data_IF_694120411224
#
_entry.id   IF_694120411224
#
_cell.length_a   1.000
_cell.length_b   1.000
_cell.length_c   1.000
_cell.angle_alpha   90.00
_cell.angle_beta   90.00
_cell.angle_gamma   90.00
#
_symmetry.space_group_name_H-M   'P 1'
#
loop_
_entity.id
_entity.type
_entity.pdbx_description
1 polymer ?
#
# COMPACT_ATOMS: atom_id res chain seq x y z
N UNK A 1 -49.45 -15.34 -8.52
CA UNK A 1 -49.87 -16.42 -9.56
C UNK A 1 -48.92 -16.43 -10.17
N UNK A 2 -48.12 -17.47 -10.74
CA UNK A 2 -47.63 -17.84 -11.85
C UNK A 2 -46.37 -17.11 -12.28
N UNK A 3 -45.19 -17.27 -12.67
CA UNK A 3 -44.43 -19.03 -12.79
C UNK A 3 -42.76 -18.38 -12.95
N UNK A 4 -42.10 -19.22 -12.53
CA UNK A 4 -40.82 -19.53 -13.02
C UNK A 4 -40.24 -19.64 -14.32
N UNK A 5 -39.01 -18.83 -14.39
CA UNK A 5 -37.85 -19.33 -15.15
C UNK A 5 -36.67 -19.00 -14.95
N UNK A 6 -35.99 -20.85 -15.18
CA UNK A 6 -34.94 -21.17 -15.07
C UNK A 6 -33.38 -20.23 -14.56
N UNK A 7 -33.25 -21.46 -13.49
CA UNK A 7 -31.49 -21.48 -13.05
C UNK A 7 -31.27 -21.76 -13.84
N UNK A 8 -30.16 -21.04 -14.97
CA UNK A 8 -29.03 -21.45 -15.62
C UNK A 8 -27.67 -21.69 -14.60
N UNK A 9 -27.54 -23.32 -14.96
CA UNK A 9 -26.71 -24.02 -14.54
C UNK A 9 -25.09 -23.22 -14.38
N UNK A 10 -24.78 -22.76 -13.16
CA UNK A 10 -23.12 -22.45 -13.10
C UNK A 10 -22.92 -23.66 -12.32
N UNK A 11 -21.73 -24.41 -12.99
CA UNK A 11 -20.87 -25.37 -12.63
C UNK A 11 -21.34 -26.90 -11.78
N UNK A 12 -21.49 -27.64 -12.18
CA UNK A 12 -21.18 -29.01 -11.63
C UNK A 12 -19.56 -29.40 -11.44
N UNK A 13 -18.91 -28.37 -10.78
CA UNK A 13 -17.66 -28.82 -10.05
C UNK A 13 -18.14 -29.05 -9.05
N UNK A 14 -17.64 -29.75 -8.29
CA UNK A 14 -17.71 -30.24 -6.29
C UNK A 14 -17.01 -29.39 -6.08
N UNK A 15 -17.74 -28.15 -5.77
CA UNK A 15 -16.83 -27.49 -4.32
C UNK A 15 -15.90 -28.34 -3.18
N UNK A 16 -15.00 -28.52 -3.51
CA UNK A 16 -14.10 -29.29 -2.27
C UNK A 16 -13.95 -28.43 -1.34
N UNK A 17 -15.15 -28.08 -0.32
CA UNK A 17 -15.08 -27.28 0.91
C UNK A 17 -13.90 -27.95 1.80
N UNK A 18 -12.74 -26.79 1.55
CA UNK A 18 -11.58 -26.96 2.79
C UNK A 18 -12.36 -27.81 4.10
N UNK A 19 -11.88 -29.10 4.12
CA UNK A 19 -12.54 -29.64 5.73
C UNK A 19 -11.88 -28.92 6.90
N UNK A 20 -10.53 -28.09 6.40
CA UNK A 20 -9.65 -27.12 7.10
C UNK A 20 -9.51 -25.46 6.79
N UNK A 21 -10.89 -24.89 6.49
CA UNK A 21 -10.46 -23.59 6.04
C UNK A 21 -9.10 -22.91 7.42
N UNK A 22 -8.31 -22.19 6.03
CA UNK A 22 -7.19 -21.02 6.50
C UNK A 22 -7.68 -20.53 7.52
N UNK A 23 -7.49 -20.86 8.90
CA UNK A 23 -8.09 -20.08 10.34
C UNK A 23 -7.60 -18.72 10.34
N UNK A 24 -7.50 -17.46 10.53
CA UNK A 24 -7.00 -16.29 11.31
C UNK A 24 -7.57 -16.62 12.79
N UNK A 25 -6.99 -16.52 13.73
CA UNK A 25 -7.04 -17.12 14.72
C UNK A 25 -8.05 -16.28 15.38
N UNK A 26 -8.19 -14.92 15.17
CA UNK A 26 -9.24 -14.36 15.85
C UNK A 26 -10.57 -14.69 15.19
N UNK A 27 -10.52 -14.85 13.76
CA UNK A 27 -12.13 -15.09 13.54
C UNK A 27 -12.47 -16.24 14.27
N UNK A 28 -11.48 -17.01 14.29
CA UNK A 28 -12.49 -18.62 15.03
C UNK A 28 -12.24 -18.94 16.49
N UNK A 29 -12.27 -17.67 17.01
CA UNK A 29 -12.04 -17.66 18.56
C UNK A 29 -13.28 -17.33 19.11
N UNK A 30 -14.52 -18.31 19.57
CA UNK A 30 -15.30 -18.18 20.40
C UNK A 30 -16.02 -17.01 21.64
N UNK A 31 -14.94 -16.91 22.29
CA UNK A 31 -15.08 -15.60 23.07
C UNK A 31 -14.99 -14.58 22.16
N UNK A 32 -14.51 -14.61 21.23
CA UNK A 32 -14.68 -12.47 20.13
C UNK A 32 -15.90 -13.17 19.07
N UNK A 33 -17.04 -12.52 19.52
CA UNK A 33 -18.15 -12.53 18.66
C UNK A 33 -18.30 -11.57 17.40
N UNK A 34 -17.00 -11.14 16.90
CA UNK A 34 -16.77 -10.50 16.02
C UNK A 34 -15.26 -10.91 15.24
N UNK A 35 -14.52 -11.89 16.01
CA UNK A 35 -13.58 -12.16 16.19
C UNK A 35 -12.34 -10.93 15.19
N UNK A 36 -12.10 -9.73 16.10
CA UNK A 36 -11.64 -8.53 16.26
C UNK A 36 -10.52 -9.01 17.41
N UNK A 37 -9.20 -7.92 17.60
CA UNK A 37 -8.33 -7.98 18.08
C UNK A 37 -8.64 -7.29 19.23
N UNK A 38 -8.58 -7.34 20.41
CA UNK A 38 -8.72 -6.25 21.70
C UNK A 38 -7.88 -5.25 21.49
N UNK A 39 -8.31 -4.23 22.10
CA UNK A 39 -7.93 -3.13 22.08
C UNK A 39 -6.53 -2.40 22.05
N UNK A 40 -5.70 -3.22 23.22
CA UNK A 40 -4.63 -3.43 23.13
C UNK A 40 -3.62 -3.52 22.01
N UNK A 41 -3.94 -4.74 21.26
CA UNK A 41 -3.41 -5.56 20.52
C UNK A 41 -3.27 -4.59 18.85
N UNK A 42 -4.60 -3.99 18.97
CA UNK A 42 -4.84 -2.97 17.21
C UNK A 42 -3.96 -2.41 17.32
N UNK A 43 -3.50 -1.22 18.53
CA UNK A 43 -2.82 -0.57 18.47
C UNK A 43 -1.42 -0.89 19.01
N UNK A 44 -0.61 -1.64 19.25
CA UNK A 44 0.41 -2.44 19.44
C UNK A 44 1.60 -1.95 19.04
N UNK A 45 1.63 -1.39 17.65
CA UNK A 45 2.75 -0.52 17.55
C UNK A 45 2.97 0.96 17.66
N UNK A 46 1.82 1.69 18.43
CA UNK A 46 2.02 2.81 19.14
C UNK A 46 2.87 2.96 19.64
N UNK A 47 3.62 2.23 20.57
CA UNK A 47 4.67 1.80 21.61
C UNK A 47 5.97 1.95 20.72
N UNK A 48 5.68 1.85 19.70
CA UNK A 48 7.13 2.01 18.80
C UNK A 48 7.46 3.34 18.21
N UNK A 49 6.11 4.01 18.22
CA UNK A 49 6.35 5.63 18.36
C UNK A 49 6.72 6.44 19.06
N UNK A 50 7.56 7.98 19.47
CA UNK A 50 7.71 8.70 20.28
C UNK A 50 6.41 9.45 20.38
N UNK A 51 5.82 10.05 21.22
CA UNK A 51 4.78 10.49 21.39
C UNK A 51 4.86 11.96 21.28
N UNK A 52 3.84 12.90 20.36
CA UNK A 52 4.35 14.55 20.99
C UNK A 52 3.62 14.90 21.87
N UNK A 53 3.99 16.20 21.66
CA UNK A 53 3.30 16.95 23.27
C UNK A 53 2.01 18.17 22.06
N UNK A 54 1.36 17.94 22.33
CA UNK A 54 -0.09 18.37 21.77
C UNK A 54 -0.31 19.91 22.41
N UNK A 55 -0.15 21.16 21.62
CA UNK A 55 -0.86 22.30 21.87
C UNK A 55 -2.70 22.31 21.66
N UNK A 56 -3.41 22.14 22.51
CA UNK A 56 -5.01 22.45 22.16
C UNK A 56 -5.06 23.80 21.58
N UNK A 57 -4.37 24.81 21.47
CA UNK A 57 -5.15 26.27 20.74
C UNK A 57 -4.77 26.34 20.11
N UNK A 58 -4.26 25.39 19.11
CA UNK A 58 -3.68 25.67 17.79
C UNK A 58 -4.66 25.15 17.01
N UNK A 59 -5.22 26.34 15.90
CA UNK A 59 -6.32 25.95 15.00
C UNK A 59 -6.55 25.07 13.60
N UNK A 60 -5.31 25.32 13.63
CA UNK A 60 -4.67 24.10 12.41
C UNK A 60 -4.21 22.98 12.60
N UNK A 61 -4.34 21.84 11.89
CA UNK A 61 -4.00 20.30 11.77
C UNK A 61 -2.29 20.55 11.43
N UNK A 62 -1.49 19.24 11.77
CA UNK A 62 -0.31 19.30 11.96
C UNK A 62 -0.01 18.60 10.35
N UNK A 63 1.08 18.49 9.48
CA UNK A 63 1.27 18.47 8.60
C UNK A 63 1.46 16.98 8.61
N UNK A 64 1.64 16.19 9.44
CA UNK A 64 2.04 14.93 9.76
C UNK A 64 0.50 14.17 10.41
N UNK A 65 -0.21 14.90 10.76
CA UNK A 65 -1.59 14.40 11.14
C UNK A 65 -1.32 13.93 12.62
N UNK A 66 0.02 14.31 13.49
CA UNK A 66 -0.61 14.32 15.09
C UNK A 66 -0.85 14.90 15.86
N UNK A 67 -1.72 14.68 17.01
CA UNK A 67 -2.58 15.66 17.98
C UNK A 67 -3.65 15.88 17.17
N UNK A 68 -4.07 15.14 16.06
CA UNK A 68 -5.70 15.06 15.67
C UNK A 68 -6.24 14.99 16.78
N UNK A 69 -5.99 13.72 17.57
CA UNK A 69 -6.43 12.70 18.91
C UNK A 69 -5.80 13.29 20.07
N UNK A 70 -6.18 14.23 21.13
CA UNK A 70 -5.71 14.80 22.35
C UNK A 70 -5.10 13.84 23.04
N UNK A 71 -5.77 12.30 23.40
CA UNK A 71 -5.68 11.53 24.26
C UNK A 71 -4.68 10.61 23.46
N UNK A 72 -4.67 10.30 22.54
CA UNK A 72 -4.10 9.27 21.36
C UNK A 72 -3.11 10.34 20.46
N UNK A 73 -2.08 11.40 20.48
CA UNK A 73 -1.63 11.82 19.52
C UNK A 73 -0.99 11.24 18.23
N UNK A 74 -0.92 10.02 18.35
CA UNK A 74 -0.53 9.28 17.40
C UNK A 74 -1.16 8.63 16.51
N UNK A 75 -2.44 8.79 16.48
CA UNK A 75 -2.91 8.49 15.86
C UNK A 75 -3.44 8.78 14.51
N UNK A 76 -3.49 8.25 13.37
CA UNK A 76 -3.27 8.74 12.01
C UNK A 76 -2.56 9.87 11.82
N UNK A 77 -1.67 9.62 12.28
CA UNK A 77 0.25 10.53 12.04
C UNK A 77 0.41 9.59 10.98
N UNK A 78 1.07 10.39 10.04
CA UNK A 78 2.45 9.75 8.70
C UNK A 78 3.52 9.22 9.27
N UNK A 79 4.29 8.79 8.98
CA UNK A 79 5.50 7.89 9.22
C UNK A 79 5.49 7.16 10.29
N UNK A 80 4.21 6.07 10.62
CA UNK A 80 3.72 5.38 11.70
C UNK A 80 3.37 4.11 11.25
N UNK A 81 2.26 3.22 11.43
CA UNK A 81 2.28 2.09 11.25
C UNK A 81 0.94 1.38 11.66
N UNK A 82 0.56 0.67 10.57
CA UNK A 82 -0.49 -0.21 10.36
C UNK A 82 -1.34 -0.70 11.61
N UNK A 83 -2.80 -0.12 12.00
CA UNK A 83 -3.55 -0.76 12.91
C UNK A 83 -4.09 -2.10 12.15
N UNK A 84 -4.24 -3.25 13.41
CA UNK A 84 -4.62 -4.08 13.30
C UNK A 84 -5.98 -4.16 13.79
N UNK A 85 -7.01 -4.60 12.80
CA UNK A 85 -8.33 -5.26 13.13
C UNK A 85 -8.36 -6.59 13.84
N UNK A 86 -7.45 -7.38 13.01
CA UNK A 86 -7.52 -8.92 13.46
C UNK A 86 -6.23 -9.44 13.45
N UNK A 87 -5.53 -10.50 13.96
CA UNK A 87 -4.74 -11.54 13.79
C UNK A 87 -4.18 -11.26 12.85
N UNK A 88 -2.38 -11.26 12.27
CA UNK A 88 -1.69 -11.24 11.09
C UNK A 88 -1.76 -13.06 10.63
N UNK A 89 -1.83 -13.21 9.91
CA UNK A 89 -1.37 -15.34 9.24
C UNK A 89 -0.02 -14.97 8.51
N UNK A 90 1.16 -14.79 9.40
CA UNK A 90 2.75 -15.28 9.46
C UNK A 90 2.75 -16.77 8.97
N UNK A 91 3.61 -17.58 8.01
CA UNK A 91 3.77 -19.20 8.32
C UNK A 91 4.67 -18.91 9.64
N UNK A 92 5.27 -17.97 10.25
CA UNK A 92 6.54 -18.25 11.28
C UNK A 92 5.86 -17.46 12.31
N UNK A 93 4.61 -16.89 12.43
CA UNK A 93 3.69 -15.83 13.46
C UNK A 93 4.80 -14.50 13.48
N UNK A 94 6.20 -14.02 12.59
CA UNK A 94 6.26 -12.80 13.05
C UNK A 94 6.51 -12.11 11.79
N UNK A 95 6.91 -12.62 10.65
CA UNK A 95 7.00 -11.51 9.58
C UNK A 95 7.25 -12.78 8.12
N UNK A 96 7.24 -14.07 7.92
CA UNK A 96 7.23 -14.69 7.07
C UNK A 96 5.75 -15.20 6.12
N UNK A 97 6.09 -15.00 4.72
CA UNK A 97 4.73 -15.06 4.18
C UNK A 97 4.10 -16.59 4.23
N UNK A 98 3.02 -16.44 4.52
CA UNK A 98 1.64 -17.71 4.77
C UNK A 98 2.02 -18.63 3.87
N UNK A 99 2.00 -20.19 4.17
CA UNK A 99 2.43 -20.69 3.64
C UNK A 99 0.89 -21.48 3.15
N UNK A 100 0.59 -22.78 2.76
CA UNK A 100 -0.63 -23.89 2.49
C UNK A 100 -0.79 -24.58 4.04
N UNK A 101 -1.55 -24.61 4.13
CA UNK A 101 -1.95 -25.97 5.44
C UNK A 101 -1.00 -27.11 4.92
N UNK A 102 -1.19 -27.41 3.82
CA UNK A 102 -0.10 -28.88 3.60
C UNK A 102 1.51 -28.72 3.79
N UNK A 103 1.75 -27.28 4.20
CA UNK A 103 3.08 -26.47 4.59
C UNK A 103 4.14 -26.61 3.01
N UNK A 104 3.04 -26.52 1.83
CA UNK A 104 3.64 -26.13 0.90
C UNK A 104 3.83 -24.25 0.21
N UNK A 105 4.39 -23.90 -0.41
CA UNK A 105 4.28 -22.47 -0.87
C UNK A 105 3.22 -22.32 -1.22
N UNK A 106 2.49 -20.82 -1.30
CA UNK A 106 0.89 -20.63 -2.04
C UNK A 106 1.55 -20.62 -3.22
N UNK A 107 0.40 -20.45 -4.28
CA UNK A 107 0.42 -20.46 -6.14
C UNK A 107 1.11 -19.08 -6.01
N UNK A 108 1.72 -19.19 -6.97
CA UNK A 108 2.44 -17.99 -7.53
C UNK A 108 1.74 -16.91 -7.82
N UNK A 109 1.72 -15.35 -7.48
CA UNK A 109 0.43 -14.55 -7.63
C UNK A 109 0.67 -14.22 -9.53
N UNK A 110 1.70 -13.86 -10.35
CA UNK A 110 1.61 -14.06 -11.60
C UNK A 110 0.64 -15.30 -12.03
N UNK A 111 0.93 -16.66 -12.05
CA UNK A 111 -0.04 -17.87 -12.27
C UNK A 111 -1.42 -17.08 -12.11
N UNK A 112 -1.53 -16.78 -10.54
CA UNK A 112 -3.10 -16.48 -10.36
C UNK A 112 -3.72 -15.41 -11.15
N UNK A 113 -2.78 -14.17 -11.29
CA UNK A 113 -3.50 -13.47 -12.73
C UNK A 113 -3.86 -13.75 -13.68
N UNK A 114 -2.77 -14.78 -14.08
CA UNK A 114 -3.16 -14.67 -16.10
C UNK A 114 -4.75 -15.96 -16.01
N UNK A 115 -4.32 -16.49 -14.88
CA UNK A 115 -5.89 -17.34 -14.59
C UNK A 115 -7.01 -16.99 -14.28
N UNK A 116 -6.95 -16.34 -13.60
CA UNK A 116 -7.84 -15.76 -13.28
C UNK A 116 -8.79 -14.48 -13.57
N UNK A 117 -7.58 -13.82 -13.92
CA UNK A 117 -8.13 -12.66 -14.18
C UNK A 117 -7.31 -11.74 -15.61
N UNK A 118 -8.45 -12.49 -16.50
CA UNK A 118 -7.69 -12.22 -17.97
C UNK A 118 -8.42 -10.90 -18.25
N UNK A 119 -7.57 -9.93 -19.24
CA UNK A 119 -8.12 -8.99 -19.51
C UNK A 119 -8.75 -9.05 -20.49
N UNK A 120 -10.27 -8.04 -20.32
CA UNK A 120 -11.72 -7.94 -20.79
C UNK A 120 -11.52 -6.88 -21.09
N UNK A 121 -12.18 -6.28 -22.26
CA UNK A 121 -12.67 -4.87 -22.77
C UNK A 121 -14.07 -5.07 -22.35
N UNK A 122 -14.72 -4.94 -21.19
CA UNK A 122 -16.28 -4.42 -20.34
C UNK A 122 -16.26 -3.81 -19.65
N UNK A 123 -16.06 -2.16 -20.81
CA UNK A 123 -16.58 -0.87 -20.02
C UNK A 123 -17.91 -0.64 -19.17
N UNK A 124 -17.84 0.15 -18.00
CA UNK A 124 -19.23 0.71 -16.72
C UNK A 124 -20.03 0.86 -17.95
N UNK A 125 -21.49 0.53 -18.16
CA UNK A 125 -22.52 1.24 -18.24
C UNK A 125 -23.10 2.14 -17.84
N UNK A 126 -22.62 2.61 -16.09
CA UNK A 126 -22.86 3.11 -15.46
C UNK A 126 -22.27 4.44 -14.88
N UNK A 127 -20.83 4.32 -14.85
CA UNK A 127 -19.58 4.85 -14.43
C UNK A 127 -18.51 5.56 -15.36
N UNK A 128 -18.56 6.87 -14.93
CA UNK A 128 -17.67 7.27 -15.79
C UNK A 128 -15.74 7.00 -15.65
N UNK A 129 -14.94 7.49 -16.32
CA UNK A 129 -13.60 7.15 -15.66
C UNK A 129 -13.22 8.32 -14.76
N UNK A 130 -13.86 9.20 -14.10
CA UNK A 130 -13.93 10.11 -13.14
C UNK A 130 -14.12 8.98 -11.47
N UNK A 131 -14.91 7.89 -11.90
CA UNK A 131 -15.00 7.69 -10.18
C UNK A 131 -13.52 6.87 -10.18
N UNK A 132 -12.82 6.25 -11.18
CA UNK A 132 -11.72 5.29 -10.64
C UNK A 132 -10.69 6.31 -10.01
N UNK A 133 -10.53 7.77 -10.91
CA UNK A 133 -9.87 8.22 -10.36
C UNK A 133 -9.70 8.90 -9.15
N UNK A 134 -11.06 9.55 -8.58
CA UNK A 134 -11.53 10.06 -7.32
C UNK A 134 -11.21 9.35 -6.27
N UNK A 135 -11.60 8.28 -6.81
CA UNK A 135 -10.83 6.77 -5.56
C UNK A 135 -9.59 6.60 -5.43
N UNK A 136 -8.75 6.46 -6.71
CA UNK A 136 -7.77 6.63 -6.39
C UNK A 136 -6.68 7.93 -5.92
N UNK A 137 -7.90 8.72 -6.12
CA UNK A 137 -7.39 10.35 -4.96
C UNK A 137 -7.12 10.34 -3.86
N UNK A 138 -8.41 10.05 -3.35
CA UNK A 138 -8.44 9.50 -1.79
C UNK A 138 -7.84 8.11 -1.65
N UNK A 139 -7.26 7.28 -2.15
CA UNK A 139 -6.42 6.28 -1.67
C UNK A 139 -4.92 6.90 -1.32
N UNK A 140 -4.89 8.25 -2.14
CA UNK A 140 -3.50 8.27 -2.15
C UNK A 140 -3.18 9.71 -0.82
N UNK A 141 -4.31 10.22 -0.62
CA UNK A 141 -4.51 10.84 0.83
C UNK A 141 -4.45 9.92 2.45
N UNK A 142 -4.84 8.44 1.87
CA UNK A 142 -5.17 8.29 3.36
C UNK A 142 -3.97 6.96 4.06
N UNK A 143 -3.25 6.59 2.44
CA UNK A 143 -2.53 5.34 2.36
C UNK A 143 -1.68 5.83 1.26
N UNK A 144 -0.29 4.93 1.74
CA UNK A 144 0.79 4.37 1.34
C UNK A 144 2.02 3.70 2.35
N UNK A 145 1.83 2.46 1.94
CA UNK A 145 2.82 1.61 2.35
C UNK A 145 4.12 1.59 1.96
N UNK A 146 5.06 1.86 2.55
CA UNK A 146 6.69 1.78 2.29
C UNK A 146 7.26 1.48 1.99
N UNK A 147 7.89 1.15 0.71
CA UNK A 147 8.94 -0.18 0.55
C UNK A 147 10.43 -0.72 1.64
N UNK A 148 10.54 -1.75 1.63
CA UNK A 148 11.95 -1.64 1.99
C UNK A 148 12.97 -0.98 1.29
N UNK A 149 13.55 -0.88 0.88
CA UNK A 149 15.11 -0.16 0.61
C UNK A 149 16.31 -0.94 0.79
N UNK A 150 17.28 -0.45 0.64
CA UNK A 150 18.64 -0.66 0.75
C UNK A 150 19.28 0.09 1.64
N UNK A 151 19.74 0.04 2.91
CA UNK A 151 20.86 0.49 3.96
C UNK A 151 21.42 1.87 3.99
N UNK A 152 21.27 2.13 2.52
CA UNK A 152 21.89 3.48 1.54
C UNK A 152 20.69 4.57 1.23
N UNK A 153 19.37 3.65 1.24
CA UNK A 153 17.85 4.69 0.69
C UNK A 153 17.73 4.27 -0.36
N UNK A 154 18.62 3.51 -1.67
CA UNK A 154 18.48 3.41 -2.77
C UNK A 154 17.13 1.78 -2.92
N UNK A 155 16.37 2.18 -3.89
CA UNK A 155 15.31 1.06 -4.23
C UNK A 155 15.98 -0.29 -3.83
N UNK A 156 15.51 -1.63 -3.73
CA UNK A 156 15.83 -2.85 -3.45
C UNK A 156 15.39 -3.29 -4.52
N UNK A 157 16.56 -3.85 -5.65
CA UNK A 157 16.16 -4.81 -6.73
C UNK A 157 16.13 -6.30 -6.07
N UNK A 158 14.90 -6.36 -6.94
CA UNK A 158 14.27 -7.92 -6.30
C UNK A 158 14.34 -9.18 -7.65
N UNK A 159 14.90 -8.68 -8.79
CA UNK A 159 15.31 -9.39 -9.98
C UNK A 159 16.95 -9.16 -10.34
N UNK A 160 17.01 -10.18 -11.19
CA UNK A 160 18.53 -10.15 -11.52
C UNK A 160 18.74 -9.38 -12.93
N UNK A 161 19.45 -8.44 -12.63
CA UNK A 161 19.96 -7.30 -13.80
C UNK A 161 19.20 -7.80 -15.50
N UNK A 162 19.54 -8.80 -15.48
CA UNK A 162 19.04 -9.26 -17.09
C UNK A 162 17.29 -9.70 -17.01
N UNK A 163 16.42 -9.13 -15.99
CA UNK A 163 15.17 -9.70 -15.50
C UNK A 163 14.99 -11.06 -15.23
N UNK A 164 15.99 -11.66 -14.82
CA UNK A 164 16.33 -13.05 -14.73
C UNK A 164 15.13 -13.05 -13.11
N UNK A 165 15.24 -14.25 -12.54
CA UNK A 165 14.55 -14.55 -11.19
C UNK A 165 15.88 -15.05 -10.20
N UNK A 166 16.59 -14.70 -9.35
CA UNK A 166 17.81 -15.05 -8.64
C UNK A 166 17.44 -16.12 -8.25
N UNK A 167 19.08 -16.54 -8.32
CA UNK A 167 18.71 -18.41 -7.46
C UNK A 167 18.52 -17.96 -6.35
N UNK A 168 19.18 -17.24 -5.55
CA UNK A 168 18.69 -16.99 -4.02
C UNK A 168 18.11 -15.61 -3.82
N UNK A 169 16.97 -15.45 -3.60
CA UNK A 169 15.95 -14.28 -3.53
C UNK A 169 16.61 -13.71 -1.97
N UNK A 170 16.91 -12.49 -2.42
CA UNK A 170 16.79 -11.51 -1.21
C UNK A 170 15.97 -11.65 0.16
N UNK A 171 16.38 -11.47 1.34
CA UNK A 171 15.88 -11.67 2.35
C UNK A 171 14.30 -10.90 2.58
N UNK A 172 14.57 -9.11 2.01
CA UNK A 172 13.58 -8.46 2.05
C UNK A 172 12.71 -8.39 0.56
N UNK A 173 12.56 -9.28 -0.72
CA UNK A 173 12.35 -9.23 -1.55
C UNK A 173 10.62 -10.16 -1.24
N UNK A 174 10.01 -10.09 -1.92
CA UNK A 174 8.89 -11.65 -2.73
C UNK A 174 9.02 -12.08 -3.91
N UNK A 175 9.12 -13.34 -3.81
CA UNK A 175 9.36 -13.98 -5.32
C UNK A 175 8.14 -14.16 -5.52
N UNK A 176 7.96 -13.19 -7.13
CA UNK A 176 7.19 -13.42 -7.95
C UNK A 176 7.52 -13.63 -9.16
N UNK A 177 7.53 -15.09 -9.46
CA UNK A 177 8.14 -15.66 -10.83
C UNK A 177 6.91 -14.98 -12.31
N UNK A 178 7.71 -14.72 -13.27
CA UNK A 178 6.49 -15.11 -14.92
C UNK A 178 7.30 -16.48 -15.03
N UNK A 179 6.06 -17.04 -15.29
CA UNK A 179 5.54 -18.64 -15.87
C UNK A 179 6.66 -18.56 -16.76
N UNK A 180 6.48 -19.99 -17.87
CA UNK A 180 6.98 -19.77 -19.19
C UNK A 180 6.19 -20.25 -20.12
N UNK A 181 4.70 -20.25 -19.57
CA UNK A 181 3.24 -20.53 -20.41
C UNK A 181 2.85 -18.75 -20.15
N UNK A 182 3.62 -18.14 -19.72
CA UNK A 182 2.95 -16.63 -19.46
C UNK A 182 2.42 -15.90 -20.82
N UNK A 183 1.80 -15.53 -21.02
CA UNK A 183 1.24 -14.87 -22.85
C UNK A 183 1.85 -13.37 -22.78
N UNK A 184 2.47 -12.70 -21.87
CA UNK A 184 2.88 -11.18 -21.96
C UNK A 184 4.40 -11.21 -22.56
N UNK A 185 4.91 -13.05 -22.93
CA UNK A 185 5.85 -12.73 -23.58
C UNK A 185 7.46 -13.22 -22.52
N UNK A 186 8.18 -13.51 -23.47
CA UNK A 186 9.54 -13.91 -23.18
C UNK A 186 10.97 -13.45 -22.15
N UNK A 187 11.03 -12.12 -22.32
CA UNK A 187 11.85 -11.38 -22.05
C UNK A 187 12.36 -10.76 -20.88
N UNK A 188 11.06 -11.16 -19.58
CA UNK A 188 11.31 -10.78 -18.30
C UNK A 188 10.51 -12.21 -17.50
N UNK A 189 11.70 -12.16 -16.58
CA UNK A 189 10.85 -13.97 -16.07
C UNK A 189 10.87 -13.45 -14.20
N UNK A 190 11.25 -12.38 -13.97
CA UNK A 190 10.84 -11.62 -12.85
C UNK A 190 10.52 -10.77 -12.40
N UNK A 191 9.24 -10.14 -11.21
CA UNK A 191 8.93 -9.29 -11.18
C UNK A 191 9.43 -8.34 -10.03
N UNK A 192 10.07 -7.10 -9.83
CA UNK A 192 10.66 -6.60 -8.59
C UNK A 192 9.75 -6.51 -7.58
N UNK A 193 9.45 -7.00 -6.34
CA UNK A 193 8.64 -7.04 -5.27
C UNK A 193 9.50 -6.77 -3.85
N UNK A 194 9.84 -5.55 -3.32
CA UNK A 194 10.64 -5.06 -2.11
C UNK A 194 9.31 -5.51 -1.06
N UNK A 195 9.62 -6.29 0.11
CA UNK A 195 8.60 -6.29 0.97
C UNK A 195 8.03 -4.68 1.18
N UNK A 196 6.95 -4.29 2.04
CA UNK A 196 6.76 -3.41 2.80
C UNK A 196 7.87 -3.36 3.76
N UNK A 197 8.26 -1.95 3.83
CA UNK A 197 8.64 -1.56 5.17
C UNK A 197 7.65 -1.82 6.76
N UNK A 198 8.53 -2.46 7.69
CA UNK A 198 7.60 -2.76 8.95
C UNK A 198 8.61 -2.39 10.41
N UNK A 199 7.98 -2.29 11.21
CA UNK A 199 8.18 -2.26 12.38
C UNK A 199 9.89 -2.29 13.01
N UNK A 200 10.44 -4.01 12.55
CA UNK A 200 11.42 -4.15 13.00
C UNK A 200 12.53 -3.13 11.99
N UNK A 201 11.70 -2.43 11.32
CA UNK A 201 13.05 -1.36 9.77
C UNK A 201 13.51 -0.10 10.96
N UNK A 202 12.21 0.37 11.87
CA UNK A 202 12.53 1.05 13.03
C UNK A 202 13.29 0.43 14.35
N UNK A 203 13.22 -0.97 14.70
CA UNK A 203 14.12 -1.19 15.50
C UNK A 203 12.72 -1.72 16.86
N UNK A 204 12.11 -1.20 16.15
CA UNK A 204 10.78 -1.92 17.30
C UNK A 204 10.55 -4.13 17.46
N UNK A 205 10.76 -4.39 17.90
CA UNK A 205 10.87 -6.01 18.01
C UNK A 205 8.94 -6.52 17.85
N UNK A 206 8.34 -5.79 18.00
CA UNK A 206 7.18 -6.38 18.10
C UNK A 206 6.74 -7.72 17.34
N UNK A 207 5.59 -8.25 17.57
CA UNK A 207 5.27 -9.38 16.58
C UNK A 207 4.05 -9.91 16.88
N UNK A 208 3.56 -9.93 15.70
CA UNK A 208 3.92 -9.87 14.49
C UNK A 208 4.20 -8.77 13.95
N UNK A 209 5.13 -8.21 12.98
CA UNK A 209 5.25 -6.92 12.42
C UNK A 209 4.71 -6.15 11.86
N UNK A 210 4.25 -4.98 12.07
CA UNK A 210 3.09 -3.81 11.12
C UNK A 210 4.08 -3.13 10.11
N UNK A 211 3.04 -2.64 9.30
CA UNK A 211 3.75 -2.12 7.95
C UNK A 211 3.30 -1.13 8.16
N UNK A 212 4.90 -0.19 8.07
CA UNK A 212 4.80 1.11 8.02
C UNK A 212 4.17 1.94 6.82
N UNK A 213 3.19 2.65 7.43
CA UNK A 213 2.81 4.28 6.69
C UNK A 213 2.79 5.75 5.67
N UNK A 214 3.42 6.18 4.96
CA UNK A 214 3.90 6.92 4.69
C UNK A 214 3.43 8.27 4.45
N UNK A 215 2.08 8.29 4.79
CA UNK A 215 0.86 9.49 4.72
C UNK A 215 0.20 9.73 6.20
N UNK A 216 -0.69 10.56 5.86
CA UNK A 216 -1.45 10.75 6.82
C UNK A 216 -3.02 9.82 6.95
N UNK A 217 -3.84 9.04 7.99
CA UNK A 217 -5.21 8.31 7.81
C UNK A 217 -6.09 9.72 7.68
N UNK A 218 -6.35 10.36 7.72
CA UNK A 218 -6.90 11.49 7.83
C UNK A 218 -6.91 12.05 5.79
N UNK A 219 -8.37 11.99 5.58
CA UNK A 219 -8.77 13.03 4.59
C UNK A 219 -8.57 14.34 4.57
N UNK A 220 -7.26 14.59 4.68
CA UNK A 220 -7.05 15.88 4.54
C UNK A 220 -6.07 16.80 3.23
N UNK A 221 -6.12 16.28 2.33
CA UNK A 221 -5.48 17.17 1.00
C UNK A 221 -3.77 17.00 1.28
N UNK A 222 -3.28 15.65 1.92
CA UNK A 222 -1.61 15.24 2.57
C UNK A 222 -1.49 14.77 0.88
N UNK A 223 -2.06 14.53 -0.05
CA UNK A 223 -1.77 14.57 -1.40
C UNK A 223 -1.39 15.03 -2.02
N UNK A 224 -1.77 16.74 -1.74
CA UNK A 224 -1.38 18.11 -2.13
C UNK A 224 -0.07 18.95 -1.43
N UNK A 225 -0.66 18.76 0.15
CA UNK A 225 0.10 19.42 0.92
C UNK A 225 1.05 18.61 1.56
N UNK A 226 1.68 17.81 1.50
CA UNK A 226 2.51 17.04 1.68
C UNK A 226 2.29 16.19 3.24
N UNK A 227 2.61 15.23 3.94
CA UNK A 227 2.86 14.40 4.97
C UNK A 227 3.78 14.61 5.73
N UNK A 228 4.69 15.51 5.51
CA UNK A 228 5.86 16.17 6.48
C UNK A 228 5.81 17.53 6.28
N UNK A 229 6.27 18.21 7.60
CA UNK A 229 6.70 19.74 7.19
C UNK A 229 7.67 20.03 6.42
N UNK A 230 9.03 19.37 5.86
CA UNK A 230 9.83 19.28 4.98
C UNK A 230 9.34 19.45 3.73
N UNK A 231 8.46 18.50 3.31
CA UNK A 231 7.67 18.44 2.15
C UNK A 231 6.47 19.39 1.94
N UNK A 232 6.02 19.78 2.73
CA UNK A 232 4.91 20.81 2.89
C UNK A 232 5.33 22.18 2.84
N UNK A 233 6.81 22.72 3.31
CA UNK A 233 7.24 23.72 3.07
C UNK A 233 8.10 24.12 1.68
N UNK A 234 8.50 22.75 1.44
CA UNK A 234 8.97 22.88 -0.01
C UNK A 234 8.61 23.07 -1.42
N UNK A 235 7.05 22.75 -0.34
CA UNK A 235 6.18 22.61 -2.19
C UNK A 235 5.16 24.49 -1.79
N UNK A 236 5.69 25.43 -0.78
CA UNK A 236 5.10 26.61 -0.42
C UNK A 236 5.98 27.56 -1.06
N UNK A 237 5.33 28.37 -1.80
CA UNK A 237 6.25 30.33 -1.65
C UNK A 237 6.58 30.68 -0.54
N UNK A 238 6.15 30.35 0.11
CA UNK A 238 5.75 31.18 1.50
C UNK A 238 6.13 32.63 1.29
N UNK A 239 4.74 32.86 0.37
CA UNK A 239 4.83 33.99 0.15
C UNK A 239 2.99 34.19 -0.20
N UNK A 240 1.85 34.86 0.51
CA UNK A 240 1.23 35.16 0.27
C UNK A 240 0.33 33.73 0.28
N UNK A 241 0.80 33.09 1.44
CA UNK A 241 0.17 31.56 1.31
C UNK A 241 -0.33 30.77 -0.09
N UNK A 242 0.49 30.92 -0.88
CA UNK A 242 0.45 30.35 -2.10
C UNK A 242 1.23 28.75 -2.07
N UNK A 243 0.91 27.91 -2.86
CA UNK A 243 1.91 26.77 -3.44
C UNK A 243 2.41 27.23 -4.33
N UNK A 244 3.41 26.33 -5.05
CA UNK A 244 4.89 26.46 -6.94
C UNK A 244 3.62 26.33 -7.08
N UNK A 245 3.57 26.92 -8.61
CA UNK A 245 3.17 26.07 -9.66
C UNK A 245 4.31 26.83 -10.98
N UNK A 246 4.60 25.77 -12.17
CA UNK A 246 4.53 26.46 -13.05
C UNK A 246 3.61 26.83 -13.76
N UNK A 247 4.21 27.97 -14.75
CA UNK A 247 2.97 28.54 -15.94
C UNK A 247 3.46 27.43 -17.30
N UNK A 248 1.96 26.77 -17.60
CA UNK A 248 2.12 26.22 -19.07
C UNK A 248 1.66 26.91 -20.31
N UNK A 249 1.23 26.10 -21.11
CA UNK A 249 1.00 26.40 -22.40
C UNK A 249 -0.44 27.86 -22.40
N UNK A 250 -0.24 28.52 -22.77
CA UNK A 250 -1.71 29.89 -22.28
C UNK A 250 -1.61 30.22 -21.11
N UNK A 251 -0.84 30.43 -20.47
CA UNK A 251 -0.64 31.01 -18.82
C UNK A 251 -1.57 30.44 -17.94
N UNK A 252 -1.78 28.97 -18.48
CA UNK A 252 -2.31 28.14 -17.52
C UNK A 252 -1.20 27.46 -16.22
N UNK A 253 -1.75 27.61 -15.24
CA UNK A 253 -1.00 27.07 -13.78
C UNK A 253 -0.87 25.30 -13.57
N UNK A 254 -0.15 24.92 -13.70
CA UNK A 254 0.28 23.51 -13.74
C UNK A 254 1.42 23.22 -12.05
N UNK A 255 1.17 22.10 -11.59
CA UNK A 255 2.12 22.02 -10.33
C UNK A 255 3.81 21.86 -11.04
N UNK A 256 4.56 22.00 -10.65
CA UNK A 256 5.94 22.32 -10.47
C UNK A 256 6.22 20.46 -10.79
N UNK A 257 7.61 21.23 -12.01
CA UNK A 257 8.10 19.46 -12.24
C UNK A 257 9.32 19.13 -11.23
N UNK A 258 9.18 18.08 -11.14
CA UNK A 258 10.36 17.49 -10.38
C UNK A 258 11.96 17.57 -11.64
N UNK A 259 13.08 17.40 -10.54
CA UNK A 259 14.29 17.74 -10.77
C UNK A 259 14.84 16.78 -12.10
N UNK A 260 14.75 15.57 -11.49
CA UNK A 260 14.65 14.32 -12.03
C UNK A 260 13.45 13.41 -12.25
N UNK A 261 12.87 12.80 -13.30
CA UNK A 261 11.90 12.72 -13.88
C UNK A 261 12.45 10.35 -13.76
N UNK A 262 13.56 10.59 -14.45
CA UNK A 262 13.76 9.24 -14.07
C UNK A 262 14.05 8.84 -13.35
N UNK A 263 14.29 9.48 -12.18
CA UNK A 263 14.37 8.79 -10.34
C UNK A 263 13.01 8.99 -9.63
N UNK A 264 12.33 9.86 -9.87
CA UNK A 264 11.20 10.10 -8.81
C UNK A 264 9.82 9.48 -9.83
N UNK A 265 9.80 9.42 -10.99
CA UNK A 265 9.02 8.82 -11.66
C UNK A 265 9.11 7.42 -12.67
N UNK A 266 8.46 6.77 -12.93
CA UNK A 266 8.68 5.74 -13.80
C UNK A 266 8.73 6.12 -15.46
N UNK A 267 9.13 6.56 -15.48
CA UNK A 267 10.07 7.11 -16.79
C UNK A 267 11.21 7.04 -17.31
N UNK A 268 11.29 7.23 -18.55
CA UNK A 268 12.62 6.59 -19.42
C UNK A 268 13.46 7.85 -19.51
N UNK A 269 13.23 8.80 -19.51
CA UNK A 269 13.89 10.23 -19.75
C UNK A 269 13.67 11.70 -19.03
N UNK A 270 14.75 12.51 -18.66
CA UNK A 270 13.89 13.29 -17.58
C UNK A 270 13.19 14.52 -17.99
N UNK A 271 13.00 14.37 -19.41
CA UNK A 271 12.23 15.55 -19.98
C UNK A 271 10.85 14.91 -19.76
N UNK A 272 10.41 14.44 -19.14
CA UNK A 272 8.76 13.83 -19.22
C UNK A 272 8.45 14.35 -18.25
N UNK A 273 7.10 15.13 -18.71
CA UNK A 273 6.23 15.45 -17.07
C UNK A 273 6.29 14.52 -16.04
N UNK A 274 6.60 15.37 -14.84
CA UNK A 274 6.75 14.20 -13.76
C UNK A 274 6.32 15.72 -13.03
N UNK A 275 5.41 15.49 -12.32
CA UNK A 275 4.76 16.95 -10.87
C UNK A 275 5.14 16.22 -9.70
N UNK A 276 5.96 17.39 -9.14
CA UNK A 276 6.22 17.42 -7.72
C UNK A 276 4.88 17.77 -6.98
N UNK A 277 4.28 17.49 -6.07
CA UNK A 277 3.05 16.92 -5.07
C UNK A 277 3.20 16.85 -3.53
N UNK A 278 2.17 16.45 -2.80
CA UNK A 278 2.70 16.28 -1.54
C UNK A 278 2.56 14.19 -0.95
N UNK A 279 2.07 13.98 -2.42
CA UNK A 279 2.42 12.71 -3.07
C UNK A 279 3.53 12.40 -3.34
N UNK A 280 4.58 10.78 -2.95
CA UNK A 280 5.84 10.75 -4.01
C UNK A 280 5.54 9.96 -4.76
N UNK A 281 4.17 9.90 -5.55
CA UNK A 281 3.57 8.82 -6.36
C UNK A 281 2.66 9.70 -7.57
#
# INVERSE_FOLDING_TARGET
>A
GIQNEETHGCMNGEFIIDQNPSKIPSLADPSNTIGFLQPQDIDLADQCFPKPVCDSTVKYRTMNGSCNNLLFPIWGQSSSANTRIIQADYSDGKNQPRKAKSGKNLPNARKIRTTLFPDVNNPSPKYNLLFMQFGQTIAHDTELILSKTLKNGSDLQCCNPDGSTPKKLPQDCLQITIPHDDPDGPNRRCLSTPRAADTADLGCQIKPVRQQIGVTSFIDASLLYGSDEITARSLRTLSNGKLKRQLGPKGKSYLPNVKQATKECNVVNDGTVCYRSGNLY
#
